data_IF_665038475115
#
_entry.id   IF_665038475115
#
_cell.length_a   1.000
_cell.length_b   1.000
_cell.length_c   1.000
_cell.angle_alpha   90.00
_cell.angle_beta   90.00
_cell.angle_gamma   90.00
#
_symmetry.space_group_name_H-M   'P 1'
#
loop_
_entity.id
_entity.type
_entity.pdbx_description
1 polymer ?
#
# COMPACT_ATOMS: atom_id res chain seq x y z
N UNK A 1 -63.04 -11.00 18.03
CA UNK A 1 -62.03 -9.82 18.57
C UNK A 1 -60.66 -10.67 18.47
N UNK A 2 -60.41 -11.61 17.81
CA UNK A 2 -59.33 -12.30 17.89
C UNK A 2 -58.47 -12.47 16.61
N UNK A 3 -58.80 -11.82 15.61
CA UNK A 3 -58.31 -11.59 13.72
C UNK A 3 -57.04 -10.32 13.85
N UNK A 4 -57.12 -9.61 14.72
CA UNK A 4 -56.45 -8.05 14.55
C UNK A 4 -55.08 -8.26 15.24
N UNK A 5 -55.08 -8.72 16.65
CA UNK A 5 -54.03 -8.98 17.14
C UNK A 5 -52.95 -9.71 16.67
N UNK A 6 -52.92 -11.19 15.94
CA UNK A 6 -52.46 -11.96 15.05
C UNK A 6 -51.13 -12.04 14.03
N UNK A 7 -52.56 -10.71 13.24
CA UNK A 7 -51.71 -10.36 12.35
C UNK A 7 -50.36 -9.17 12.47
N UNK A 8 -50.86 -8.33 13.36
CA UNK A 8 -50.08 -7.15 13.94
C UNK A 8 -48.18 -7.95 14.77
N UNK A 9 -48.53 -8.98 15.13
CA UNK A 9 -47.54 -9.83 15.86
C UNK A 9 -47.03 -10.21 14.40
N UNK A 10 -47.71 -10.88 13.53
CA UNK A 10 -46.87 -11.43 12.10
C UNK A 10 -45.82 -10.72 11.39
N UNK A 11 -46.31 -9.30 11.42
CA UNK A 11 -45.98 -7.95 10.74
C UNK A 11 -44.93 -7.59 11.64
N UNK A 12 -44.78 -7.39 13.38
CA UNK A 12 -43.63 -6.93 13.91
C UNK A 12 -42.62 -7.82 13.62
N UNK A 13 -43.14 -9.26 13.39
CA UNK A 13 -41.82 -10.27 13.61
C UNK A 13 -41.48 -10.47 12.24
N UNK A 14 -41.91 -10.25 11.00
CA UNK A 14 -41.41 -10.35 9.86
C UNK A 14 -40.56 -8.46 9.59
N UNK A 15 -40.70 -7.42 10.08
CA UNK A 15 -39.91 -6.61 9.80
C UNK A 15 -38.72 -6.73 11.05
N UNK A 16 -38.55 -7.38 11.89
CA UNK A 16 -37.54 -7.72 12.98
C UNK A 16 -36.30 -8.81 12.24
N UNK A 17 -37.10 -9.86 11.32
CA UNK A 17 -36.14 -10.81 10.67
C UNK A 17 -35.52 -9.88 9.40
N UNK A 18 -36.39 -8.93 8.80
CA UNK A 18 -36.12 -8.22 7.64
C UNK A 18 -34.55 -7.70 8.19
N UNK A 19 -35.05 -6.47 9.09
CA UNK A 19 -33.88 -5.95 9.82
C UNK A 19 -32.69 -6.66 9.76
N UNK A 20 -32.81 -7.62 10.66
CA UNK A 20 -31.55 -8.73 10.92
C UNK A 20 -31.20 -9.27 9.76
N UNK A 21 -31.48 -9.38 8.56
CA UNK A 21 -30.80 -9.96 7.27
C UNK A 21 -30.31 -8.98 6.84
N UNK A 22 -30.73 -7.46 6.70
CA UNK A 22 -30.13 -6.32 6.29
C UNK A 22 -28.69 -5.88 6.96
N UNK A 23 -28.78 -6.01 8.19
CA UNK A 23 -27.74 -5.78 9.06
C UNK A 23 -26.52 -7.08 8.93
N UNK A 24 -27.11 -8.32 8.81
CA UNK A 24 -26.07 -9.36 8.37
C UNK A 24 -25.62 -8.96 7.20
N UNK A 25 -26.01 -8.42 6.35
CA UNK A 25 -25.74 -8.08 4.84
C UNK A 25 -24.53 -7.01 4.83
N UNK A 26 -25.03 -6.05 5.73
CA UNK A 26 -24.23 -5.16 5.81
C UNK A 26 -23.47 -5.32 6.30
N UNK A 27 -22.93 -6.05 7.38
CA UNK A 27 -21.65 -6.69 8.13
C UNK A 27 -20.73 -7.66 7.23
N UNK A 28 -21.42 -8.13 6.42
CA UNK A 28 -21.24 -9.05 5.37
C UNK A 28 -20.23 -8.05 4.12
N UNK A 29 -20.51 -6.94 4.00
CA UNK A 29 -19.67 -6.00 4.02
C UNK A 29 -18.84 -5.23 4.56
N UNK A 30 -17.71 -5.95 4.88
CA UNK A 30 -16.56 -5.24 5.13
C UNK A 30 -15.87 -4.42 4.20
N UNK A 31 -15.96 -3.33 3.71
CA UNK A 31 -15.39 -2.45 3.18
C UNK A 31 -14.06 -2.46 3.15
N UNK A 32 -13.24 -3.20 2.13
CA UNK A 32 -11.83 -3.17 2.59
C UNK A 32 -11.70 -2.35 1.95
N UNK A 33 -10.94 -1.09 3.15
CA UNK A 33 -10.81 0.67 2.84
C UNK A 33 -9.16 0.01 2.43
N UNK A 34 -8.84 0.20 1.30
CA UNK A 34 -7.18 0.17 0.97
C UNK A 34 -6.36 1.46 2.20
N UNK A 35 -5.49 1.18 2.99
CA UNK A 35 -4.67 2.19 3.50
C UNK A 35 -3.83 2.97 2.59
N UNK A 36 -4.07 4.22 2.94
CA UNK A 36 -2.66 5.31 2.33
C UNK A 36 -1.31 5.40 3.47
N UNK A 37 -1.28 4.64 4.11
CA UNK A 37 -0.37 4.49 5.62
C UNK A 37 0.09 3.56 5.93
N UNK A 38 1.45 3.25 6.60
CA UNK A 38 1.67 2.39 6.94
C UNK A 38 2.56 2.66 8.41
N UNK A 39 2.61 1.98 9.33
CA UNK A 39 3.24 2.45 10.91
C UNK A 39 4.00 1.47 11.40
N UNK A 40 4.32 1.78 12.20
CA UNK A 40 5.44 0.47 13.07
C UNK A 40 4.81 -0.51 13.57
N UNK A 41 5.29 -1.85 13.12
CA UNK A 41 4.50 -3.01 13.11
C UNK A 41 3.59 -3.70 12.33
N UNK A 42 3.33 -2.52 11.50
CA UNK A 42 2.65 -2.79 10.41
C UNK A 42 3.53 -4.03 9.11
N UNK A 43 3.02 -4.68 8.45
CA UNK A 43 3.64 -5.38 7.26
C UNK A 43 3.15 -4.79 5.73
N UNK A 44 3.85 -4.45 4.94
CA UNK A 44 3.00 -5.02 3.55
C UNK A 44 3.46 -5.87 2.60
N UNK A 45 2.65 -7.15 2.09
CA UNK A 45 3.55 -8.04 1.85
C UNK A 45 2.81 -8.12 0.24
N UNK A 46 3.10 -8.81 -0.60
CA UNK A 46 3.22 -8.67 -1.95
C UNK A 46 1.94 -8.96 -2.57
N UNK A 47 0.32 -9.35 -1.81
CA UNK A 47 -0.85 -9.14 -2.26
C UNK A 47 -1.58 -8.09 -1.59
N UNK A 48 -0.84 -7.17 -0.73
CA UNK A 48 -1.60 -5.94 0.01
C UNK A 48 -1.20 -4.63 -1.16
N UNK A 49 -1.48 -3.54 -0.89
CA UNK A 49 -1.45 -2.38 -1.97
C UNK A 49 -1.81 -1.07 -0.41
N UNK A 50 -0.32 -0.11 -0.53
CA UNK A 50 -1.06 1.51 -0.19
C UNK A 50 -2.14 1.88 -1.15
N UNK A 51 -2.78 2.86 -1.30
CA UNK A 51 -3.60 3.76 -1.86
C UNK A 51 -3.91 4.82 -1.87
N UNK A 52 -3.39 6.05 -2.44
CA UNK A 52 -3.81 7.44 -2.12
C UNK A 52 -5.23 7.35 -1.94
N UNK A 53 -5.35 8.61 -1.10
CA UNK A 53 -6.93 9.04 -0.67
C UNK A 53 -7.69 9.43 -2.33
N UNK A 54 -7.14 10.07 -2.81
CA UNK A 54 -7.54 10.13 -4.34
C UNK A 54 -7.46 8.85 -5.19
N UNK A 55 -7.46 7.73 -4.79
CA UNK A 55 -7.14 6.70 -5.71
C UNK A 55 -6.45 6.55 -6.87
N UNK A 56 -5.54 7.47 -7.09
CA UNK A 56 -4.40 8.37 -7.87
C UNK A 56 -3.13 6.71 -7.99
N UNK A 57 -2.91 7.28 -7.02
CA UNK A 57 -1.41 6.38 -6.71
C UNK A 57 -1.65 5.10 -5.93
N UNK A 58 -0.85 4.36 -6.37
CA UNK A 58 -0.78 2.84 -5.64
C UNK A 58 0.52 2.25 -5.29
N UNK A 59 1.51 2.04 -3.86
CA UNK A 59 2.34 1.52 -3.84
C UNK A 59 2.53 0.15 -3.40
N UNK A 60 2.96 -0.37 -3.97
CA UNK A 60 2.50 -2.50 -4.03
C UNK A 60 4.04 -2.87 -4.63
N UNK A 61 3.67 -4.51 -4.59
CA UNK A 61 4.70 -5.42 -5.00
C UNK A 61 4.18 -5.32 -6.77
N UNK A 62 5.09 -5.65 -8.03
CA UNK A 62 4.82 -6.03 -9.18
C UNK A 62 6.26 -7.31 -9.59
N UNK A 63 5.87 -7.44 -10.56
CA UNK A 63 6.70 -8.59 -11.27
C UNK A 63 7.41 -8.01 -12.27
N UNK A 64 8.57 -8.17 -12.69
CA UNK A 64 9.06 -7.97 -13.93
C UNK A 64 9.19 -8.95 -15.09
N UNK A 65 9.91 -8.81 -16.27
CA UNK A 65 10.12 -9.46 -17.21
C UNK A 65 10.68 -10.94 -16.82
N UNK A 66 11.33 -10.89 -16.03
CA UNK A 66 12.52 -12.16 -15.81
C UNK A 66 11.88 -13.07 -14.21
N UNK A 67 10.58 -12.55 -13.42
CA UNK A 67 10.38 -12.96 -13.19
C UNK A 67 10.78 -12.71 -11.28
N UNK A 68 11.59 -11.71 -11.82
CA UNK A 68 12.41 -10.38 -10.34
C UNK A 68 10.65 -9.84 -9.94
N UNK A 69 10.56 -9.28 -8.77
CA UNK A 69 9.43 -9.08 -7.92
C UNK A 69 10.58 -7.38 -7.65
N UNK A 70 9.76 -6.68 -7.67
CA UNK A 70 9.74 -5.16 -7.01
C UNK A 70 8.82 -4.21 -6.27
N UNK A 71 9.39 -3.49 -5.22
CA UNK A 71 8.20 -2.86 -4.57
C UNK A 71 8.02 -1.06 -5.34
N UNK A 72 6.70 -0.72 -5.91
CA UNK A 72 6.79 0.87 -6.29
C UNK A 72 5.33 1.66 -6.30
N UNK A 73 5.67 2.52 -7.20
CA UNK A 73 4.83 3.49 -6.80
C UNK A 73 4.27 3.50 -8.37
N UNK A 74 2.74 3.44 -8.52
CA UNK A 74 2.23 3.87 -9.97
C UNK A 74 1.29 4.65 -10.19
N UNK A 75 0.75 5.25 -11.01
CA UNK A 75 -0.15 5.74 -11.23
C UNK A 75 -1.21 5.31 -12.05
N UNK A 76 -2.28 5.63 -11.88
CA UNK A 76 -3.68 4.92 -12.40
C UNK A 76 -4.52 5.64 -13.12
N UNK A 77 -4.59 5.55 -14.61
CA UNK A 77 -5.25 6.40 -15.02
C UNK A 77 -6.20 6.06 -16.42
N UNK A 78 -7.39 5.65 -15.97
CA UNK A 78 -8.14 5.34 -17.63
C UNK A 78 -7.94 3.57 -17.60
N UNK A 79 -7.79 3.22 -16.47
CA UNK A 79 -7.20 1.83 -16.11
C UNK A 79 -5.71 1.40 -17.06
N UNK A 80 -5.27 2.21 -17.29
CA UNK A 80 -3.92 2.07 -17.22
C UNK A 80 -2.98 2.57 -16.18
N UNK A 81 -1.99 1.49 -15.98
CA UNK A 81 -1.06 1.92 -15.14
C UNK A 81 0.52 2.15 -15.21
N UNK A 82 0.76 3.00 -14.83
CA UNK A 82 2.46 3.62 -14.90
C UNK A 82 3.52 4.15 -13.85
N UNK A 83 4.35 3.01 -13.81
CA UNK A 83 5.10 3.07 -12.43
C UNK A 83 6.00 4.08 -12.50
N UNK A 84 6.00 4.85 -11.87
CA UNK A 84 6.47 5.97 -11.18
C UNK A 84 7.33 6.39 -10.64
N UNK A 85 8.15 5.43 -10.22
CA UNK A 85 9.35 4.86 -8.48
C UNK A 85 9.14 3.70 -8.56
N UNK A 86 10.59 3.31 -8.72
CA UNK A 86 11.15 1.46 -7.66
C UNK A 86 11.90 1.82 -6.69
N UNK A 87 11.48 0.59 -5.41
CA UNK A 87 12.49 1.19 -4.67
C UNK A 87 13.58 0.23 -4.60
N UNK A 88 13.17 -1.08 -4.62
CA UNK A 88 14.72 -2.03 -4.87
C UNK A 88 14.91 -2.28 -6.25
N UNK A 89 14.89 -1.59 -7.25
CA UNK A 89 16.05 -1.45 -8.44
C UNK A 89 17.30 -2.43 -8.64
N UNK A 90 17.80 -1.85 -7.84
CA UNK A 90 19.31 -2.58 -8.14
C UNK A 90 19.13 -3.69 -7.31
N UNK A 91 18.66 -4.40 -6.68
CA UNK A 91 18.23 -5.53 -5.81
C UNK A 91 16.63 -5.81 -5.31
N UNK A 92 16.57 -6.70 -6.41
CA UNK A 92 15.07 -7.14 -6.81
C UNK A 92 14.69 -8.46 -6.08
N UNK A 93 13.77 -8.35 -5.67
CA UNK A 93 13.16 -10.11 -4.94
C UNK A 93 13.26 -10.66 -6.25
N UNK A 94 14.46 -12.48 -6.13
CA UNK A 94 14.17 -13.15 -7.40
C UNK A 94 12.97 -13.76 -7.24
N UNK A 95 12.46 -14.90 -8.38
CA UNK A 95 11.44 -15.73 -7.90
C UNK A 95 11.91 -17.17 -6.93
N UNK A 96 13.68 -17.00 -6.55
CA UNK A 96 13.45 -18.28 -5.65
C UNK A 96 13.36 -17.29 -4.38
N UNK A 97 12.79 -16.36 -3.95
CA UNK A 97 13.17 -15.62 -2.48
C UNK A 97 11.82 -15.70 -2.36
N UNK A 98 11.55 -16.32 -1.21
CA UNK A 98 10.59 -16.04 -0.05
C UNK A 98 9.76 -15.11 -0.15
N UNK A 99 8.56 -14.89 -0.23
CA UNK A 99 7.80 -13.46 -0.11
C UNK A 99 8.87 -12.48 0.48
N UNK A 100 8.33 -11.21 -0.20
CA UNK A 100 8.87 -10.38 0.43
C UNK A 100 7.96 -9.08 1.05
N UNK A 101 8.30 -8.39 2.45
CA UNK A 101 7.54 -7.53 2.58
C UNK A 101 8.18 -6.02 2.66
N UNK A 102 7.64 -5.09 3.01
CA UNK A 102 7.90 -3.90 2.99
C UNK A 102 7.39 -3.50 4.46
N UNK A 103 8.02 -2.68 5.09
CA UNK A 103 7.67 -2.15 6.69
C UNK A 103 8.51 -0.65 6.45
N UNK A 104 7.94 0.22 7.53
CA UNK A 104 8.47 1.43 8.36
C UNK A 104 9.19 0.54 9.96
N UNK A 105 10.29 0.62 10.43
CA UNK A 105 11.01 0.39 11.68
C UNK A 105 10.44 1.51 12.82
N UNK A 106 10.79 1.02 14.19
CA UNK A 106 10.72 1.76 15.15
C UNK A 106 11.48 3.20 15.06
N UNK A 107 12.46 3.51 14.10
CA UNK A 107 13.59 4.56 13.74
C UNK A 107 12.63 4.70 13.12
N UNK A 108 11.56 4.88 11.80
CA UNK A 108 11.20 5.45 10.97
C UNK A 108 12.04 4.67 9.65
N UNK A 109 13.11 3.87 9.51
CA UNK A 109 13.73 3.55 8.50
C UNK A 109 12.14 2.52 7.44
N UNK A 110 12.23 2.86 6.44
CA UNK A 110 11.60 1.84 5.63
C UNK A 110 12.41 1.01 4.88
N UNK A 111 12.08 -0.22 5.22
CA UNK A 111 12.52 -1.66 4.72
C UNK A 111 12.19 -2.33 4.14
N UNK A 112 12.76 -2.85 2.84
CA UNK A 112 11.95 -4.13 2.25
C UNK A 112 13.15 -5.41 2.23
N UNK A 113 12.57 -6.35 2.86
CA UNK A 113 13.04 -7.51 3.86
C UNK A 113 12.77 -8.56 2.50
N UNK A 114 13.56 -9.51 2.44
CA UNK A 114 12.93 -11.03 1.86
C UNK A 114 12.40 -11.72 3.04
N UNK A 115 12.05 -12.92 2.45
CA UNK A 115 11.36 -13.68 3.75
C UNK A 115 12.39 -14.63 4.58
N UNK A 116 13.54 -14.31 4.71
CA UNK A 116 14.75 -14.78 5.84
C UNK A 116 15.29 -13.68 6.38
N UNK A 117 14.20 -12.05 6.23
CA UNK A 117 14.66 -10.96 7.02
C UNK A 117 16.14 -10.93 6.83
N UNK A 118 16.46 -10.26 5.31
CA UNK A 118 17.44 -9.63 4.84
C UNK A 118 16.93 -8.46 4.16
N UNK A 119 17.64 -7.55 4.22
CA UNK A 119 17.65 -6.00 3.88
C UNK A 119 18.08 -6.22 2.25
N UNK A 120 17.00 -5.99 1.71
CA UNK A 120 16.87 -5.72 -0.09
C UNK A 120 17.23 -4.41 -0.39
N UNK A 121 17.00 -3.68 0.58
CA UNK A 121 16.87 -1.95 0.32
C UNK A 121 16.18 -1.07 1.56
N UNK A 122 16.79 0.11 2.06
CA UNK A 122 16.76 0.59 3.14
C UNK A 122 16.32 2.48 2.42
N UNK A 123 15.94 2.81 3.06
CA UNK A 123 16.09 4.48 3.21
C UNK A 123 15.39 5.32 4.47
N UNK A 124 16.11 6.24 4.61
CA UNK A 124 16.73 7.10 5.86
C UNK A 124 17.87 6.73 7.14
N UNK A 125 18.58 6.01 6.30
CA UNK A 125 20.32 5.83 6.58
C UNK A 125 21.01 7.30 6.15
N UNK A 126 20.73 8.70 6.76
CA UNK A 126 22.02 9.39 6.56
C UNK A 126 21.97 10.47 8.00
N UNK A 127 21.11 10.18 8.94
CA UNK A 127 21.04 10.72 10.08
C UNK A 127 21.59 9.89 11.17
N UNK A 128 23.34 9.82 11.53
CA UNK A 128 23.88 9.07 12.90
C UNK A 128 23.42 9.48 14.16
N UNK A 129 22.30 10.76 13.60
CA UNK A 129 21.98 11.19 15.36
C UNK A 129 20.50 10.51 15.48
N UNK A 130 20.22 9.99 16.50
CA UNK A 130 18.82 9.25 16.78
C UNK A 130 17.99 10.38 16.61
N UNK A 131 16.49 10.80 16.32
CA UNK A 131 16.03 11.47 15.87
C UNK A 131 15.33 11.90 17.72
N UNK A 132 14.96 12.93 17.42
CA UNK A 132 14.67 13.48 19.04
C UNK A 132 13.43 12.67 19.37
N UNK A 133 13.39 12.74 20.69
CA UNK A 133 12.02 12.00 21.37
C UNK A 133 10.79 12.17 20.56
N UNK A 134 10.69 13.53 19.89
CA UNK A 134 9.76 14.31 19.66
C UNK A 134 9.23 13.41 17.91
N UNK A 135 9.86 12.67 17.66
CA UNK A 135 10.06 11.91 16.45
C UNK A 135 9.00 10.50 16.58
N UNK A 136 8.88 10.37 17.75
CA UNK A 136 8.31 9.06 17.94
C UNK A 136 6.79 9.16 17.31
N UNK A 137 6.36 7.88 16.98
CA UNK A 137 4.88 7.85 16.25
C UNK A 137 5.35 8.34 14.72
N UNK A 138 6.49 7.30 13.91
CA UNK A 138 6.59 7.49 12.42
C UNK A 138 5.89 7.04 11.94
N UNK A 139 5.04 7.39 10.52
CA UNK A 139 4.45 7.44 9.62
C UNK A 139 5.25 7.13 8.29
N UNK A 140 4.95 6.23 7.43
CA UNK A 140 5.24 6.34 6.16
C UNK A 140 3.58 6.53 5.07
N UNK A 141 3.29 7.62 4.89
CA UNK A 141 2.33 7.95 3.50
C UNK A 141 2.54 8.04 2.63
N UNK A 142 1.51 7.72 1.58
CA UNK A 142 1.31 7.52 -0.10
C UNK A 142 0.35 8.96 -0.21
N UNK A 143 1.04 10.14 -0.85
CA UNK A 143 0.26 10.92 -1.05
C UNK A 143 -0.50 10.79 -2.30
N UNK A 144 -1.45 11.83 -2.34
CA UNK A 144 -2.21 12.23 -3.48
C UNK A 144 -1.06 12.76 -4.83
N UNK A 145 -0.30 13.23 -4.35
CA UNK A 145 1.07 13.85 -5.28
C UNK A 145 1.30 12.50 -5.76
N UNK A 146 1.44 11.35 -5.83
CA UNK A 146 2.46 10.05 -5.80
C UNK A 146 3.32 10.07 -4.92
N UNK A 147 3.57 10.87 -4.20
CA UNK A 147 5.03 11.14 -3.27
C UNK A 147 4.96 10.06 -2.15
N UNK A 148 5.72 8.98 -1.47
CA UNK A 148 5.27 8.75 -0.75
C UNK A 148 6.30 9.01 0.42
N UNK A 149 5.89 9.35 1.67
CA UNK A 149 6.38 10.34 2.60
C UNK A 149 6.61 9.51 4.24
N UNK A 150 7.64 10.42 4.61
CA UNK A 150 7.85 9.73 5.97
C UNK A 150 7.90 11.23 6.75
N UNK A 151 7.44 10.80 7.97
CA UNK A 151 7.10 11.94 9.08
C UNK A 151 7.27 11.17 10.31
N UNK A 152 7.69 11.87 11.50
CA UNK A 152 7.55 11.64 12.82
C UNK A 152 6.45 12.27 13.74
N UNK A 153 5.57 12.17 14.62
CA UNK A 153 4.80 12.33 15.70
C UNK A 153 4.93 13.96 15.47
N UNK A 154 5.82 15.07 15.35
CA UNK A 154 5.28 15.82 15.26
C UNK A 154 5.00 16.94 13.66
N UNK A 155 4.71 15.76 12.77
CA UNK A 155 4.46 16.21 11.36
C UNK A 155 5.44 16.52 10.35
N UNK A 156 6.62 16.03 10.55
CA UNK A 156 7.90 16.75 10.22
C UNK A 156 8.48 15.86 9.14
N UNK A 157 8.04 16.03 7.59
CA UNK A 157 8.62 14.81 6.63
C UNK A 157 9.89 15.12 6.73
N UNK A 158 11.38 13.79 7.00
CA UNK A 158 12.64 13.97 6.72
C UNK A 158 13.01 12.93 5.57
N UNK A 159 11.94 12.50 4.91
CA UNK A 159 11.94 11.67 3.67
C UNK A 159 11.02 11.49 2.50
N UNK A 160 11.29 11.91 1.36
CA UNK A 160 10.38 11.60 0.39
C UNK A 160 10.84 10.90 -0.74
N UNK A 161 10.03 9.78 -1.28
CA UNK A 161 10.03 9.24 -2.54
C UNK A 161 10.72 9.97 -3.99
N UNK A 162 9.91 10.88 -3.93
CA UNK A 162 10.33 12.54 -4.93
C UNK A 162 11.50 12.91 -5.27
N UNK A 163 12.24 12.95 -4.01
CA UNK A 163 13.38 13.49 -3.80
C UNK A 163 14.77 12.48 -4.36
N UNK A 164 14.45 11.22 -4.58
CA UNK A 164 15.66 10.43 -4.99
C UNK A 164 15.58 10.49 -6.44
N UNK A 165 17.30 10.32 -6.63
CA UNK A 165 17.83 9.98 -8.06
C UNK A 165 16.99 9.52 -9.25
N UNK A 166 17.04 10.19 -10.36
CA UNK A 166 16.08 9.90 -11.46
C UNK A 166 16.38 8.32 -11.91
N UNK A 167 17.36 8.03 -11.51
CA UNK A 167 17.83 6.37 -11.96
C UNK A 167 16.79 5.38 -11.07
N UNK A 168 15.79 6.12 -10.15
CA UNK A 168 14.89 5.18 -8.88
C UNK A 168 13.47 5.53 -10.08
N UNK A 169 13.51 6.83 -11.35
CA UNK A 169 12.06 6.68 -11.58
C UNK A 169 11.87 5.89 -12.10
N UNK A 170 10.53 5.61 -12.26
CA UNK A 170 9.93 4.79 -13.08
C UNK A 170 9.65 4.65 -14.39
N UNK A 171 9.52 3.51 -15.31
CA UNK A 171 9.87 3.55 -16.57
C UNK A 171 9.00 2.52 -17.40
N UNK A 172 8.00 2.08 -17.22
CA UNK A 172 7.21 1.21 -17.59
C UNK A 172 5.54 1.56 -17.16
N UNK A 173 4.89 0.00 -18.32
CA UNK A 173 3.52 0.15 -17.59
C UNK A 173 3.31 -1.40 -17.18
N UNK A 174 2.21 -1.14 -16.07
CA UNK A 174 2.03 -2.42 -15.25
C UNK A 174 0.80 -2.98 -16.46
N UNK A 175 0.58 -4.38 -16.75
CA UNK A 175 -0.02 -4.74 -17.10
C UNK A 175 -0.56 -6.76 -16.50
N UNK A 176 -1.68 -6.59 -15.49
CA UNK A 176 -1.81 -7.57 -14.47
C UNK A 176 -0.85 -8.05 -14.09
N UNK A 177 -0.06 -6.53 -13.70
CA UNK A 177 1.09 -6.61 -11.96
C UNK A 177 2.07 -7.19 -12.78
N UNK A 178 2.75 -7.05 -14.02
CA UNK A 178 3.75 -7.09 -14.47
C UNK A 178 3.92 -6.02 -15.69
N UNK A 179 5.69 -5.68 -15.11
CA UNK A 179 6.15 -4.44 -16.17
C UNK A 179 6.45 -4.78 -17.58
N UNK A 180 5.73 -3.86 -18.11
CA UNK A 180 6.41 -3.80 -19.58
C UNK A 180 6.90 -2.61 -19.58
N UNK A 181 8.74 -2.20 -19.99
CA UNK A 181 9.09 -1.27 -20.88
C UNK A 181 8.49 -0.62 -21.83
N UNK A 182 7.94 0.64 -21.91
CA UNK A 182 8.19 1.74 -23.06
C UNK A 182 9.12 1.46 -23.95
N UNK A 183 8.71 1.34 -25.54
CA UNK A 183 9.19 0.88 -26.76
C UNK A 183 10.37 2.63 -26.74
N UNK A 184 10.08 3.62 -26.04
CA UNK A 184 10.68 4.76 -26.07
C UNK A 184 11.89 5.10 -25.76
N UNK A 185 12.60 3.93 -24.62
CA UNK A 185 14.05 4.15 -24.06
C UNK A 185 14.75 2.64 -24.26
N UNK A 186 14.13 2.08 -25.38
CA UNK A 186 15.56 1.36 -25.81
C UNK A 186 16.64 1.87 -26.79
N UNK A 187 16.69 2.78 -27.06
CA UNK A 187 17.35 3.61 -27.80
C UNK A 187 17.91 5.18 -27.19
N UNK A 188 18.78 4.81 -26.48
CA UNK A 188 19.73 5.81 -25.55
C UNK A 188 21.38 5.25 -25.31
#
# INVERSE_FOLDING_TARGET
MGSTRTTTVKLRAALVLSAHFLILSCSAFRLCSASSSITPGQLLRENQTLVSENKSFILGFFSGSSGNRYLGIWHVQNSIQRVIWVANRERPLTRNDSIGVFKIDDNGNLLILDGRGRTLWSARSSSSTPPPAQYENWIALLQNSGSLVVSGGDGRIVWRSSDQPPELAGAGRLENGRLHLSRRLASA
#
